data_IF_594020658200
#
_entry.id   IF_594020658200
#
_cell.length_a   1.000
_cell.length_b   1.000
_cell.length_c   1.000
_cell.angle_alpha   90.00
_cell.angle_beta   90.00
_cell.angle_gamma   90.00
#
_symmetry.space_group_name_H-M   'P 1'
#
loop_
_entity.id
_entity.type
_entity.pdbx_description
1 polymer ?
#
# COMPACT_ATOMS: atom_id res chain seq x y z
N UNK A 1 -22.44 6.76 -2.32
CA UNK A 1 -21.42 8.07 -2.90
C UNK A 1 -21.25 7.69 -4.70
N UNK A 2 -20.62 6.72 -4.65
CA UNK A 2 -19.71 6.33 -5.96
C UNK A 2 -20.88 6.11 -6.81
N UNK A 3 -21.61 5.33 -6.60
CA UNK A 3 -23.04 5.25 -7.15
C UNK A 3 -23.69 6.38 -7.99
N UNK A 4 -23.84 7.62 -6.99
CA UNK A 4 -24.78 9.07 -6.81
C UNK A 4 -23.75 9.56 -8.06
N UNK A 5 -23.09 9.76 -8.03
CA UNK A 5 -21.76 10.27 -8.83
C UNK A 5 -22.01 9.68 -10.33
N UNK A 6 -21.71 8.14 -9.91
CA UNK A 6 -22.00 7.78 -11.36
C UNK A 6 -23.51 8.13 -12.13
N UNK A 7 -24.61 8.46 -11.36
CA UNK A 7 -26.21 8.20 -12.05
C UNK A 7 -26.19 10.13 -12.46
N UNK A 8 -25.26 10.67 -11.53
CA UNK A 8 -25.22 12.42 -12.12
C UNK A 8 -24.25 12.53 -13.21
N UNK A 9 -23.56 10.98 -13.96
CA UNK A 9 -22.39 11.49 -14.88
C UNK A 9 -21.50 11.82 -14.67
N UNK A 10 -21.40 11.92 -13.51
CA UNK A 10 -19.93 12.36 -12.70
C UNK A 10 -18.87 11.55 -12.63
N UNK A 11 -17.49 10.64 -13.01
CA UNK A 11 -16.31 9.79 -12.54
C UNK A 11 -16.33 10.49 -11.38
N UNK A 12 -16.71 9.12 -10.74
CA UNK A 12 -16.22 9.14 -8.85
C UNK A 12 -14.22 9.13 -8.87
N UNK A 13 -13.76 10.10 -8.17
CA UNK A 13 -12.30 10.80 -7.97
C UNK A 13 -11.74 8.78 -7.28
N UNK A 14 -10.45 9.21 -8.01
CA UNK A 14 -9.38 7.63 -7.79
C UNK A 14 -9.85 7.83 -6.09
N UNK A 15 -8.87 8.60 -5.42
CA UNK A 15 -9.22 8.38 -3.88
C UNK A 15 -10.52 8.34 -3.33
N UNK A 16 -11.53 8.19 -4.00
CA UNK A 16 -13.17 7.34 -3.80
C UNK A 16 -13.10 6.18 -3.84
N UNK A 17 -12.52 5.70 -5.39
CA UNK A 17 -12.49 4.16 -5.83
C UNK A 17 -11.30 3.50 -5.11
N UNK A 18 -10.24 4.01 -4.95
CA UNK A 18 -9.24 3.13 -4.30
C UNK A 18 -10.22 2.87 -2.54
N UNK A 19 -10.72 3.61 -1.76
CA UNK A 19 -11.45 3.79 -0.61
C UNK A 19 -12.42 2.11 -0.30
N UNK A 20 -13.23 2.41 -1.59
CA UNK A 20 -14.29 1.13 -2.29
C UNK A 20 -13.19 0.07 -2.06
N UNK A 21 -12.79 -0.02 -3.50
CA UNK A 21 -11.74 -0.95 -3.66
C UNK A 21 -11.14 -2.02 -2.19
N UNK A 22 -10.35 -1.09 -1.83
CA UNK A 22 -9.88 -1.64 -0.12
C UNK A 22 -11.08 -2.77 0.29
N UNK A 23 -11.90 -2.26 0.69
CA UNK A 23 -12.57 -3.22 1.20
C UNK A 23 -13.46 -3.79 0.66
N UNK A 24 -13.35 -4.27 -1.04
CA UNK A 24 -14.02 -5.20 -1.84
C UNK A 24 -13.41 -6.56 -0.79
N UNK A 25 -14.85 -7.51 -0.67
CA UNK A 25 -15.07 -8.64 -0.12
C UNK A 25 -13.64 -10.05 -1.63
N UNK A 26 -14.23 -9.47 -3.08
CA UNK A 26 -13.43 -10.36 -3.67
C UNK A 26 -11.81 -10.44 -3.89
N UNK A 27 -11.31 -9.65 -3.16
CA UNK A 27 -9.73 -9.59 -3.01
C UNK A 27 -9.02 -10.44 -2.84
N UNK A 28 -7.64 -11.25 -3.24
CA UNK A 28 -7.41 -12.57 -3.26
C UNK A 28 -6.01 -12.37 -2.43
N UNK A 29 -5.72 -12.59 -1.82
CA UNK A 29 -3.92 -12.64 -1.14
C UNK A 29 -3.33 -13.78 -1.20
N UNK A 30 -1.84 -12.88 -1.41
CA UNK A 30 -0.92 -13.72 -1.54
C UNK A 30 0.58 -13.96 -0.86
N UNK A 31 0.92 -14.31 -0.34
CA UNK A 31 2.28 -14.06 0.34
C UNK A 31 3.62 -14.36 -1.02
N UNK A 32 4.72 -13.79 -1.02
CA UNK A 32 6.14 -13.54 -2.06
C UNK A 32 7.08 -13.64 -1.48
N UNK A 33 8.01 -14.55 -1.53
CA UNK A 33 9.38 -14.51 -0.78
C UNK A 33 9.64 -13.40 -1.36
N UNK A 34 10.94 -12.72 -1.45
CA UNK A 34 11.52 -11.20 -1.88
C UNK A 34 12.74 -11.92 -1.73
N UNK A 35 14.14 -11.77 -2.71
CA UNK A 35 15.24 -10.78 -2.32
C UNK A 35 15.30 -10.07 -1.23
N UNK A 36 14.97 -8.98 -1.02
CA UNK A 36 14.48 -7.67 -0.15
C UNK A 36 13.21 -7.46 -0.17
N UNK A 37 12.49 -7.23 0.25
CA UNK A 37 10.98 -6.84 0.75
C UNK A 37 10.76 -5.23 0.51
N UNK A 38 11.77 -4.46 0.83
CA UNK A 38 11.81 -2.67 0.08
C UNK A 38 12.01 -2.62 -1.06
N UNK A 39 12.25 -3.44 -1.85
CA UNK A 39 12.02 -3.27 -2.98
C UNK A 39 11.11 -4.48 -3.66
N UNK A 40 10.41 -5.66 -3.21
CA UNK A 40 9.14 -5.98 -3.12
C UNK A 40 8.28 -5.09 -3.09
N UNK A 41 8.08 -4.02 -2.25
CA UNK A 41 6.88 -3.30 -1.23
C UNK A 41 7.13 -1.79 -2.04
N UNK A 42 7.94 -1.70 -3.23
CA UNK A 42 8.56 -0.70 -4.30
C UNK A 42 7.68 -1.31 -5.35
N UNK A 43 8.12 -2.33 -6.23
CA UNK A 43 7.64 -2.71 -7.12
C UNK A 43 6.53 -3.62 -7.79
N UNK A 44 6.20 -4.35 -6.66
CA UNK A 44 4.70 -4.85 -6.70
C UNK A 44 3.31 -4.30 -6.68
N UNK A 45 3.61 -3.37 -5.46
CA UNK A 45 2.23 -1.71 -5.94
C UNK A 45 1.49 -1.41 -6.81
N UNK A 46 3.09 -0.74 -7.71
CA UNK A 46 2.55 -0.06 -8.88
C UNK A 46 1.91 -0.68 -10.26
N UNK A 47 1.37 -2.42 -9.41
CA UNK A 47 1.02 -3.46 -10.66
C UNK A 47 -0.30 -3.11 -10.93
N UNK A 48 -0.93 -3.15 -12.00
CA UNK A 48 -2.22 -3.04 -12.20
C UNK A 48 -3.22 -4.12 -11.11
N UNK A 49 -4.55 -3.32 -10.40
CA UNK A 49 -4.93 -4.31 -9.48
C UNK A 49 -4.71 -4.67 -8.38
N UNK A 50 -3.36 -4.23 -7.87
CA UNK A 50 -2.52 -4.91 -6.99
C UNK A 50 -3.29 -3.65 -5.65
N UNK A 51 -3.68 -3.91 -4.38
CA UNK A 51 -3.97 -2.68 -3.73
C UNK A 51 -3.82 -2.59 -2.10
N UNK A 52 -2.68 -3.80 -1.85
CA UNK A 52 -2.63 -3.61 -0.67
C UNK A 52 -1.26 -4.71 -0.55
N UNK A 53 0.30 -3.88 0.05
CA UNK A 53 1.42 -4.57 0.20
C UNK A 53 2.06 -4.48 1.69
N UNK A 54 2.58 -5.68 2.22
CA UNK A 54 3.16 -5.27 3.31
C UNK A 54 4.92 -6.36 3.75
N UNK A 55 5.56 -5.87 3.71
CA UNK A 55 6.63 -6.46 4.18
C UNK A 55 6.64 -7.51 5.39
N UNK A 56 7.30 -8.78 5.37
CA UNK A 56 7.46 -9.07 6.30
C UNK A 56 8.58 -10.47 6.11
N UNK A 57 8.30 -11.49 6.92
CA UNK A 57 9.07 -12.25 7.28
C UNK A 57 8.30 -13.83 6.81
N UNK A 58 8.93 -14.69 5.90
CA UNK A 58 8.90 -16.34 5.91
C UNK A 58 10.39 -17.04 6.62
N UNK A 59 9.65 -18.49 6.83
CA UNK A 59 10.45 -19.16 6.91
C UNK A 59 11.53 -18.79 5.87
N UNK A 60 11.40 -18.72 4.81
CA UNK A 60 12.16 -18.56 3.37
C UNK A 60 13.17 -16.98 3.61
N UNK A 61 13.18 -16.30 4.39
CA UNK A 61 13.49 -15.14 4.46
C UNK A 61 12.69 -14.00 4.41
N UNK A 62 12.76 -13.05 3.76
CA UNK A 62 11.97 -11.54 3.28
C UNK A 62 11.10 -11.79 2.99
N UNK A 63 9.69 -10.96 2.38
CA UNK A 63 8.41 -11.81 1.90
C UNK A 63 7.97 -10.26 2.26
N UNK A 64 6.85 -10.13 1.21
CA UNK A 64 5.38 -9.44 0.89
C UNK A 64 4.54 -9.89 0.70
N UNK A 65 3.53 -9.70 1.62
CA UNK A 65 2.28 -10.24 1.68
C UNK A 65 1.12 -8.96 1.07
N UNK A 66 1.06 -9.79 -0.29
CA UNK A 66 0.01 -9.23 -1.24
C UNK A 66 -1.68 -9.41 -1.26
N UNK A 67 -2.36 -8.20 -0.82
CA UNK A 67 -4.23 -8.26 -1.94
C UNK A 67 -4.23 -7.98 -2.99
N UNK A 68 -4.84 -8.60 -3.82
CA UNK A 68 -5.15 -7.65 -5.37
C UNK A 68 -6.58 -8.11 -5.58
N UNK A 69 -7.19 -7.54 -6.82
CA UNK A 69 -7.85 -7.87 -7.44
C UNK A 69 -7.89 -8.68 -8.75
N UNK A 70 -8.78 -10.03 -8.66
CA UNK A 70 -8.99 -10.97 -9.77
C UNK A 70 -9.16 -10.78 -10.65
N UNK A 71 -10.39 -9.42 -10.58
CA UNK A 71 -11.05 -8.82 -11.96
C UNK A 71 -10.26 -7.69 -12.55
N UNK A 72 -9.01 -7.74 -12.36
CA UNK A 72 -7.83 -6.58 -12.74
C UNK A 72 -6.60 -6.89 -13.16
N UNK A 73 -6.36 -7.90 -12.00
CA UNK A 73 -4.76 -8.33 -12.48
C UNK A 73 -5.32 -10.47 -11.86
N UNK A 74 -4.44 -11.19 -12.62
CA UNK A 74 -3.92 -12.71 -11.89
C UNK A 74 -2.78 -12.69 -11.27
N UNK A 75 -2.40 -13.69 -10.17
CA UNK A 75 -1.71 -14.23 -9.56
C UNK A 75 -0.70 -14.80 -10.56
N UNK A 76 -0.73 -15.06 -12.09
CA UNK A 76 0.04 -15.52 -12.84
C UNK A 76 0.83 -13.93 -13.57
N UNK A 77 0.25 -13.26 -13.48
CA UNK A 77 0.72 -11.86 -13.86
C UNK A 77 1.42 -10.81 -12.76
N UNK A 78 1.18 -10.95 -11.63
CA UNK A 78 1.95 -10.80 -10.22
C UNK A 78 3.35 -11.67 -10.55
N UNK A 79 2.98 -12.64 -10.47
CA UNK A 79 4.06 -13.38 -10.73
C UNK A 79 5.15 -13.33 -11.53
N UNK A 80 4.71 -13.11 -12.69
CA UNK A 80 5.63 -13.42 -14.22
C UNK A 80 5.93 -11.67 -13.84
N UNK A 81 5.42 -10.48 -13.63
CA UNK A 81 6.00 -9.32 -13.47
C UNK A 81 7.03 -9.07 -12.14
N UNK A 82 6.83 -9.77 -11.22
CA UNK A 82 7.54 -9.89 -9.74
C UNK A 82 8.85 -10.88 -10.30
N UNK A 83 9.03 -12.18 -11.03
CA UNK A 83 9.99 -12.70 -11.73
C UNK A 83 10.85 -11.98 -12.57
N UNK A 84 10.33 -10.99 -13.53
CA UNK A 84 11.16 -10.30 -14.43
C UNK A 84 11.79 -8.84 -13.55
N UNK A 85 11.36 -8.65 -12.65
CA UNK A 85 12.10 -7.50 -11.83
C UNK A 85 12.99 -8.28 -10.65
N UNK A 86 13.09 -9.94 -10.84
CA UNK A 86 14.12 -10.30 -10.03
C UNK A 86 13.31 -10.11 -8.22
N UNK A 87 12.64 -9.83 -8.27
CA UNK A 87 11.89 -9.76 -6.75
C UNK A 87 10.93 -10.76 -5.87
N UNK A 88 10.80 -12.03 -6.90
CA UNK A 88 10.02 -13.01 -6.79
C UNK A 88 10.49 -14.39 -5.95
N UNK A 89 10.62 -15.24 -5.25
CA UNK A 89 11.47 -16.79 -5.53
C UNK A 89 10.65 -17.75 -5.59
N UNK A 90 9.84 -17.46 -4.16
CA UNK A 90 8.55 -18.02 -3.79
C UNK A 90 7.13 -17.47 -3.19
N UNK A 91 6.33 -18.77 -4.04
CA UNK A 91 4.95 -18.26 -3.76
C UNK A 91 4.15 -18.85 -2.80
N UNK A 92 2.87 -18.20 -1.76
CA UNK A 92 2.59 -18.99 -0.76
C UNK A 92 0.87 -18.03 -0.75
N UNK A 93 0.13 -19.55 -0.71
CA UNK A 93 -1.12 -19.18 -1.19
C UNK A 93 -2.13 -19.89 -0.38
N UNK A 94 -3.22 -18.82 0.31
CA UNK A 94 -4.27 -19.44 0.75
C UNK A 94 -5.42 -20.73 0.17
N UNK A 95 -5.92 -21.54 1.67
CA UNK A 95 -6.08 -22.59 0.81
C UNK A 95 -7.70 -22.06 -0.36
N UNK A 96 -7.99 -23.44 -0.86
CA UNK A 96 -8.52 -22.82 -1.97
C UNK A 96 -8.14 -21.86 -2.59
N UNK A 97 -7.34 -21.34 -2.87
CA UNK A 97 -6.97 -20.14 -4.57
C UNK A 97 -6.63 -20.70 -5.43
N UNK A 98 -6.60 -20.26 -6.62
CA UNK A 98 -5.92 -20.75 -7.36
C UNK A 98 -4.60 -20.41 -8.18
N UNK A 99 -4.16 -21.84 -8.56
CA UNK A 99 -2.46 -21.67 -9.10
C UNK A 99 -2.67 -21.76 -10.48
N UNK A 100 -3.32 -22.00 -10.89
CA UNK A 100 -3.64 -21.87 -12.36
C UNK A 100 -2.93 -20.97 -13.04
N UNK A 101 -1.81 -21.30 -14.01
CA UNK A 101 -1.00 -19.95 -15.06
C UNK A 101 0.58 -19.76 -14.08
N UNK A 102 0.57 -20.28 -13.11
CA UNK A 102 1.86 -19.79 -12.64
C UNK A 102 2.49 -21.01 -13.10
N UNK A 103 3.93 -20.30 -13.13
CA UNK A 103 5.29 -21.15 -13.74
C UNK A 103 6.00 -21.79 -12.61
N UNK A 104 5.98 -21.59 -11.61
CA UNK A 104 6.09 -21.96 -10.19
C UNK A 104 5.50 -22.48 -9.47
N UNK A 105 5.51 -23.24 -8.57
CA UNK A 105 5.43 -24.14 -7.87
C UNK A 105 4.30 -22.97 -6.86
N UNK A 106 3.13 -22.96 -6.03
CA UNK A 106 2.78 -22.60 -5.04
C UNK A 106 2.65 -23.07 -4.07
N UNK A 107 3.11 -23.13 -2.59
CA UNK A 107 2.81 -23.62 -1.42
C UNK A 107 1.94 -23.42 -0.28
N UNK A 108 1.68 -23.70 0.25
CA UNK A 108 0.09 -23.58 1.09
C UNK A 108 0.56 -22.07 2.29
N UNK A 109 -0.28 -21.43 2.53
CA UNK A 109 0.15 -19.73 3.49
C UNK A 109 0.47 -20.31 4.40
N UNK A 110 -0.15 -21.49 5.19
CA UNK A 110 0.41 -21.70 6.10
C UNK A 110 1.74 -22.18 6.51
N UNK A 111 2.25 -22.66 5.70
CA UNK A 111 3.57 -22.85 5.31
C UNK A 111 4.95 -22.00 5.58
N UNK A 112 4.68 -20.50 5.12
CA UNK A 112 4.99 -19.62 5.07
C UNK A 112 5.50 -19.20 6.47
N UNK A 113 4.66 -19.40 7.35
CA UNK A 113 4.50 -19.12 8.98
C UNK A 113 5.23 -17.48 8.59
N UNK A 114 4.05 -16.79 8.10
CA UNK A 114 4.24 -15.08 7.97
C UNK A 114 4.45 -14.17 9.56
N UNK A 115 5.50 -13.74 9.38
CA UNK A 115 5.60 -12.56 10.61
C UNK A 115 6.03 -11.05 9.96
N UNK A 116 5.03 -10.75 10.54
CA UNK A 116 5.33 -9.07 10.30
C UNK A 116 6.32 -8.51 10.37
N UNK A 117 7.20 -7.30 9.69
CA UNK A 117 8.39 -6.92 10.02
C UNK A 117 8.42 -5.64 11.14
N UNK A 118 9.15 -5.67 11.41
CA UNK A 118 9.09 -4.02 12.19
C UNK A 118 8.67 -2.93 11.41
N UNK A 119 7.60 -1.89 12.36
CA UNK A 119 7.26 -0.96 11.44
C UNK A 119 7.96 -0.04 11.04
N UNK A 120 9.73 -0.07 11.27
CA UNK A 120 10.47 1.07 10.41
C UNK A 120 10.56 0.35 9.13
N UNK A 121 10.59 -0.43 8.91
CA UNK A 121 10.84 -1.50 7.73
C UNK A 121 9.66 -1.24 7.00
N UNK A 122 8.60 -1.54 7.34
CA UNK A 122 7.37 -0.90 6.29
C UNK A 122 6.77 0.04 6.05
N UNK A 123 6.90 -0.22 4.30
CA UNK A 123 6.30 1.04 3.71
C UNK A 123 7.75 1.93 4.03
N UNK A 124 8.72 1.33 3.54
CA UNK A 124 10.12 2.66 3.73
C UNK A 124 10.39 3.66 3.59
N UNK A 125 10.15 4.11 2.01
CA UNK A 125 10.02 4.58 1.20
C UNK A 125 8.95 5.88 1.56
N UNK A 126 7.98 5.56 1.67
CA UNK A 126 6.89 6.54 1.94
C UNK A 126 7.19 7.45 3.72
N UNK A 127 8.15 6.67 4.26
CA UNK A 127 8.44 7.42 5.22
C UNK A 127 9.48 8.81 4.87
N UNK A 128 10.13 8.81 3.91
CA UNK A 128 11.00 9.50 3.59
C UNK A 128 10.65 11.10 2.77
N UNK A 129 9.08 10.84 2.81
CA UNK A 129 8.41 11.97 2.44
C UNK A 129 7.47 12.51 3.17
N UNK A 130 6.53 13.62 3.00
CA UNK A 130 5.97 14.61 3.78
C UNK A 130 4.63 13.48 3.78
N UNK A 131 4.24 13.20 2.74
CA UNK A 131 2.85 11.73 2.51
C UNK A 131 2.82 11.15 3.83
N UNK A 132 4.22 10.86 4.68
CA UNK A 132 4.09 9.90 5.83
C UNK A 132 3.05 9.94 7.00
N UNK A 133 3.28 11.68 7.40
CA UNK A 133 2.52 11.95 7.99
C UNK A 133 0.65 12.10 7.60
N UNK A 134 0.42 11.85 6.83
CA UNK A 134 -1.02 11.98 6.29
C UNK A 134 -1.88 10.99 7.13
N UNK A 135 -2.93 11.07 7.19
CA UNK A 135 -3.81 10.44 7.89
C UNK A 135 -4.25 8.74 6.54
N UNK A 136 -3.59 8.81 6.05
CA UNK A 136 -4.01 7.58 5.00
C UNK A 136 -4.43 6.08 5.13
N UNK A 137 -5.23 5.73 4.40
CA UNK A 137 -5.54 4.57 4.53
C UNK A 137 -4.77 3.88 3.74
N UNK A 138 -4.43 2.15 4.33
CA UNK A 138 -3.59 0.92 3.75
C UNK A 138 -3.40 0.98 2.13
N UNK A 139 -4.46 1.20 1.05
CA UNK A 139 -4.26 1.01 -0.38
C UNK A 139 -3.54 2.41 -0.23
N UNK A 140 -3.29 3.49 -0.03
CA UNK A 140 -3.12 4.83 -0.05
C UNK A 140 -1.41 4.62 0.25
N UNK A 141 -1.29 3.91 1.67
CA UNK A 141 0.03 3.95 2.44
C UNK A 141 0.74 2.90 1.01
N UNK A 142 0.18 1.71 0.43
CA UNK A 142 0.98 0.95 -0.71
C UNK A 142 1.16 1.93 -1.71
N UNK A 143 -0.03 2.58 -2.08
CA UNK A 143 0.79 3.36 -3.56
C UNK A 143 1.56 4.47 -3.42
N UNK A 144 1.89 4.93 -2.43
CA UNK A 144 2.15 6.19 -2.07
C UNK A 144 3.80 5.97 -2.16
N UNK A 145 4.03 4.62 -1.26
CA UNK A 145 5.07 3.94 -0.86
C UNK A 145 6.22 3.73 -2.53
N UNK A 146 5.34 3.09 -3.61
CA UNK A 146 6.15 3.17 -4.67
C UNK A 146 6.10 4.37 -4.91
N UNK A 147 5.23 5.23 -5.47
CA UNK A 147 4.79 6.22 -6.66
C UNK A 147 5.98 7.12 -6.63
N UNK A 148 5.43 7.96 -4.65
CA UNK A 148 6.41 9.06 -4.57
C UNK A 148 8.11 8.87 -4.88
N UNK A 149 8.43 7.52 -5.37
CA UNK A 149 9.63 7.10 -5.69
C UNK A 149 10.24 7.22 -7.38
N UNK A 150 9.41 7.37 -7.40
CA UNK A 150 8.92 7.42 -9.22
C UNK A 150 8.57 8.72 -9.98
N UNK A 151 8.28 9.95 -9.06
CA UNK A 151 7.66 10.95 -9.23
C UNK A 151 6.68 10.87 -9.72
N UNK A 152 5.62 10.24 -9.57
CA UNK A 152 4.54 9.51 -9.97
C UNK A 152 3.04 10.45 -9.89
N UNK A 153 2.67 11.15 -10.68
CA UNK A 153 1.73 12.68 -10.49
C UNK A 153 0.73 11.79 -10.21
N UNK A 154 0.50 10.57 -10.17
CA UNK A 154 -0.94 9.58 -9.44
C UNK A 154 -1.42 9.75 -8.22
N UNK A 155 -0.06 10.08 -7.21
CA UNK A 155 0.15 10.52 -6.22
C UNK A 155 -1.21 11.44 -5.85
N UNK A 156 -1.24 12.44 -6.49
CA UNK A 156 -1.97 13.36 -6.10
C UNK A 156 -3.31 12.70 -6.22
N UNK A 157 -3.45 12.01 -7.29
CA UNK A 157 -5.24 11.72 -7.61
C UNK A 157 -5.96 10.58 -6.34
N UNK A 158 -4.80 10.11 -5.75
CA UNK A 158 -4.99 9.17 -4.70
C UNK A 158 -5.36 9.73 -3.23
N UNK A 159 -5.19 11.03 -3.10
CA UNK A 159 -5.44 11.87 -2.12
C UNK A 159 -6.87 12.46 -2.29
N UNK A 160 -7.63 12.47 -1.00
CA UNK A 160 -8.70 13.61 -1.00
C UNK A 160 -8.56 15.12 -1.19
N UNK A 161 -8.99 15.90 -1.17
CA UNK A 161 -8.87 17.65 -1.08
C UNK A 161 -8.71 17.75 0.07
N UNK A 162 -8.69 17.20 1.48
CA UNK A 162 -8.20 17.30 2.52
C UNK A 162 -7.35 16.71 2.97
N UNK A 163 -6.20 15.47 2.18
CA UNK A 163 -5.19 14.81 2.46
C UNK A 163 -4.07 16.50 1.43
N UNK A 164 -4.78 16.59 0.26
CA UNK A 164 -3.58 17.70 -0.53
C UNK A 164 -3.05 19.11 0.42
N UNK A 165 -4.74 19.71 1.62
CA UNK A 165 -4.31 20.42 1.99
C UNK A 165 -3.88 20.60 3.24
N UNK A 166 -3.98 19.25 3.71
CA UNK A 166 -3.03 18.86 4.92
C UNK A 166 -1.44 18.58 4.98
N UNK A 167 -1.10 18.22 3.68
CA UNK A 167 -0.03 18.31 2.95
C UNK A 167 0.71 19.51 2.66
N UNK A 168 0.15 20.50 2.17
CA UNK A 168 0.74 21.75 2.05
C UNK A 168 0.89 22.42 3.45
N UNK A 169 0.33 21.94 4.50
CA UNK A 169 0.32 22.79 5.93
C UNK A 169 1.36 21.80 6.36
N UNK A 170 1.89 20.36 6.28
CA UNK A 170 2.83 19.33 6.44
C UNK A 170 4.23 20.34 6.19
N UNK A 171 4.00 20.27 4.42
CA UNK A 171 5.36 20.78 3.95
C UNK A 171 5.18 22.12 4.79
N UNK A 172 5.01 22.87 4.96
CA UNK A 172 5.22 24.57 5.20
C UNK A 172 5.92 24.35 6.68
N UNK A 173 5.33 23.67 7.64
CA UNK A 173 5.76 23.08 8.91
C UNK A 173 7.12 22.88 8.58
N UNK A 174 7.12 21.28 7.99
CA UNK A 174 8.68 20.92 7.85
C UNK A 174 9.72 21.79 7.15
N UNK A 175 9.54 23.51 6.40
CA UNK A 175 10.32 23.77 6.00
C UNK A 175 10.55 24.87 7.38
N UNK A 176 9.82 25.30 8.09
CA UNK A 176 9.37 26.18 9.08
C UNK A 176 10.37 25.92 10.62
N UNK A 177 10.41 24.60 10.76
CA UNK A 177 10.40 23.60 12.12
C UNK A 177 11.56 22.38 11.95
N UNK A 178 11.76 22.25 11.08
CA UNK A 178 12.05 20.85 10.54
C UNK A 178 11.81 19.72 10.52
N UNK A 179 12.15 18.51 10.26
CA UNK A 179 11.62 16.65 10.36
C UNK A 179 11.28 16.54 11.80
N UNK A 180 11.62 17.10 12.73
CA UNK A 180 12.01 16.69 13.96
C UNK A 180 9.74 17.19 14.34
N UNK A 181 10.09 18.16 13.86
CA UNK A 181 8.22 18.81 14.34
C UNK A 181 7.39 17.16 14.48
N UNK A 182 7.64 16.58 13.84
CA UNK A 182 6.11 15.31 14.22
C UNK A 182 6.74 14.27 14.09
N UNK A 183 7.82 14.31 15.42
CA UNK A 183 8.86 12.76 16.21
C UNK A 183 7.47 12.10 16.59
N UNK A 184 6.62 12.78 17.80
CA UNK A 184 5.98 12.53 18.34
C UNK A 184 4.30 11.97 18.10
N UNK A 185 4.45 11.94 16.57
CA UNK A 185 3.56 11.63 15.49
C UNK A 185 3.66 10.17 14.96
N UNK A 186 2.70 9.18 15.09
CA UNK A 186 2.99 8.01 14.56
C UNK A 186 1.23 7.39 13.82
N UNK A 187 1.31 7.86 12.46
CA UNK A 187 0.30 7.46 11.93
C UNK A 187 -0.30 5.96 11.95
N UNK A 188 -1.75 5.61 12.14
CA UNK A 188 -1.81 4.07 11.75
C UNK A 188 -1.54 3.58 11.27
N UNK A 189 -1.41 2.75 10.73
CA UNK A 189 -0.84 1.38 9.96
C UNK A 189 -2.11 1.07 8.98
N UNK A 190 -3.30 0.32 9.87
CA UNK A 190 -4.07 -0.31 9.19
C UNK A 190 -5.71 0.41 9.53
N UNK A 191 -5.27 1.92 8.75
CA UNK A 191 -6.34 2.66 9.02
C UNK A 191 -7.49 2.95 9.72
N UNK A 192 -7.29 2.11 10.76
CA UNK A 192 -8.06 2.71 11.94
C UNK A 192 -7.63 3.61 12.95
N UNK A 193 -8.83 4.46 13.64
CA UNK A 193 -8.48 5.43 14.35
C UNK A 193 -7.79 7.03 13.68
N UNK A 194 -7.78 6.54 12.15
CA UNK A 194 -7.71 7.99 10.95
C UNK A 194 -8.36 9.24 11.67
N UNK A 195 -9.49 9.30 12.32
CA UNK A 195 -10.06 10.72 12.74
C UNK A 195 -9.15 10.99 14.41
N UNK A 196 -9.02 10.09 15.29
CA UNK A 196 -7.98 10.65 16.12
C UNK A 196 -6.48 11.07 15.92
N UNK A 197 -5.97 10.55 15.09
CA UNK A 197 -5.05 10.94 14.42
C UNK A 197 -4.93 11.99 13.68
N UNK A 198 -5.55 12.45 12.73
CA UNK A 198 -6.09 13.85 12.23
C UNK A 198 -6.24 14.93 13.54
N UNK A 199 -6.81 14.37 14.17
CA UNK A 199 -6.94 15.57 15.42
C UNK A 199 -5.65 15.83 15.77
N UNK A 200 -4.93 14.85 16.27
CA UNK A 200 -3.67 15.21 16.95
C UNK A 200 -2.32 16.04 15.55
N UNK A 201 -2.13 15.35 14.74
CA UNK A 201 -1.86 15.90 13.24
C UNK A 201 -2.25 17.39 13.06
N UNK A 202 -3.45 17.77 12.93
CA UNK A 202 -3.93 19.10 13.32
C UNK A 202 -3.34 19.76 14.38
N UNK A 203 -3.75 19.73 15.42
CA UNK A 203 -2.68 20.54 16.56
C UNK A 203 -1.25 20.62 16.84
N UNK A 204 -0.76 19.75 15.94
CA UNK A 204 1.12 20.00 15.68
C UNK A 204 1.02 21.07 14.52
N UNK A 205 0.05 21.32 13.66
CA UNK A 205 0.05 21.76 12.49
C UNK A 205 -0.60 23.64 12.37
N UNK A 206 -0.70 23.98 13.79
CA UNK A 206 -1.07 25.26 14.45
C UNK A 206 0.38 25.78 14.15
#
# INVERSE_FOLDING_TARGET
MIEALGKAGRPAPLYLRSLALEHSPRLQEAVFDTHCFHIGELRIPPLPGVVFSEAGWTAGGEAVRVRFDPAVTSLAEISKEGRRLSCITRIYLPPGAPSRGLKQPAAPMASAKYRLAARSDRHWNLRRHPHFHLPLTPLQRTKLNALLVYNDRREEQLLSPRQLALLRRIEAVRKAKGPGAFESLAPPEDGRNLPAYTKRLEAVLE
#
